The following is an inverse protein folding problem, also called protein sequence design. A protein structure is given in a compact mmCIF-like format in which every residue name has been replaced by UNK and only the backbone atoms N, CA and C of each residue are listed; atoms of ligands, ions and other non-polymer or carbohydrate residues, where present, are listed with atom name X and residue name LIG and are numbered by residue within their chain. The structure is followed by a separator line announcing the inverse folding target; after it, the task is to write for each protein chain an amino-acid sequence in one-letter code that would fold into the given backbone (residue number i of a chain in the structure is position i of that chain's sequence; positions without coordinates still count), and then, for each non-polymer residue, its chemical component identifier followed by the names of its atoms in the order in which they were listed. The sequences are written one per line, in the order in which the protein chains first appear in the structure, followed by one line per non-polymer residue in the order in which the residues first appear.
data_IF_251535255649
#
_entry.id   IF_251535255649
#
_cell.length_a   1.000
_cell.length_b   1.000
_cell.length_c   1.000
_cell.angle_alpha   90.00
_cell.angle_beta   90.00
_cell.angle_gamma   90.00
#
_symmetry.space_group_name_H-M   'P 1'
#
loop_
_entity.id
_entity.type
_entity.pdbx_description
1 polymer ?
#
# COMPACT_ATOMS: atom_id res chain seq x y z
N UNK A 1 -33.28 34.87 19.89
CA UNK A 1 -32.43 34.85 18.92
C UNK A 1 -31.35 34.05 18.67
N UNK A 2 -32.04 32.48 17.98
CA UNK A 2 -31.38 31.51 18.28
C UNK A 2 -30.14 32.11 16.89
N UNK A 3 -29.16 31.62 17.39
CA UNK A 3 -27.92 31.90 16.07
C UNK A 3 -27.67 29.93 16.07
N UNK A 4 -28.25 30.10 14.60
CA UNK A 4 -28.50 28.94 13.74
C UNK A 4 -26.84 28.41 13.64
N UNK A 5 -26.64 26.92 13.68
CA UNK A 5 -25.37 26.23 13.86
C UNK A 5 -24.96 25.89 11.94
N UNK A 6 -25.09 26.64 11.64
CA UNK A 6 -24.67 26.24 9.70
C UNK A 6 -22.91 26.18 10.01
N UNK A 7 -22.38 27.10 10.78
CA UNK A 7 -21.21 26.83 10.20
C UNK A 7 -20.29 25.62 10.91
N UNK A 8 -20.79 24.49 11.52
CA UNK A 8 -20.22 23.31 11.72
C UNK A 8 -20.43 22.71 10.89
N UNK A 9 -21.27 22.53 9.99
CA UNK A 9 -21.26 21.28 8.60
C UNK A 9 -20.45 21.97 7.83
N UNK A 10 -20.45 23.35 7.00
CA UNK A 10 -19.27 23.51 6.40
C UNK A 10 -18.05 23.51 6.49
N UNK A 11 -17.74 23.93 7.75
CA UNK A 11 -16.07 22.78 8.33
C UNK A 11 -15.80 21.50 8.17
N UNK A 12 -17.21 21.05 8.59
CA UNK A 12 -17.15 19.08 8.52
C UNK A 12 -16.62 18.88 6.94
N UNK A 13 -17.36 19.37 6.39
CA UNK A 13 -17.33 18.91 5.12
C UNK A 13 -16.33 19.77 4.33
N UNK A 14 -15.53 20.63 4.67
CA UNK A 14 -14.15 21.34 3.80
C UNK A 14 -13.35 20.02 4.67
N UNK A 15 -13.34 19.77 5.84
CA UNK A 15 -12.00 19.13 6.56
C UNK A 15 -12.45 17.63 5.97
N UNK A 16 -13.38 17.46 5.54
CA UNK A 16 -13.26 15.86 4.67
C UNK A 16 -12.88 16.09 3.62
N UNK A 17 -12.86 17.47 2.65
CA UNK A 17 -12.57 17.48 1.56
C UNK A 17 -10.80 17.76 1.23
N UNK A 18 -10.22 18.53 2.62
CA UNK A 18 -9.17 18.64 2.48
C UNK A 18 -8.29 17.35 2.80
N UNK A 19 -7.14 17.15 1.81
CA UNK A 19 -6.20 16.66 2.21
C UNK A 19 -5.30 15.78 3.30
N UNK A 20 -5.18 14.63 3.17
CA UNK A 20 -4.48 14.36 4.59
C UNK A 20 -2.46 14.74 4.40
N UNK A 21 -2.05 14.93 5.28
CA UNK A 21 -0.67 14.96 5.34
C UNK A 21 -0.23 13.67 4.42
N UNK A 22 -0.38 12.72 4.85
CA UNK A 22 -0.19 11.39 4.32
C UNK A 22 -1.24 10.15 4.28
N UNK A 23 -1.38 9.75 3.01
CA UNK A 23 -2.61 8.95 2.21
C UNK A 23 -1.96 7.60 1.85
N UNK A 24 -3.03 6.55 2.17
CA UNK A 24 -3.11 5.46 1.05
C UNK A 24 -4.26 5.36 0.53
N UNK A 25 -4.33 5.13 -0.53
CA UNK A 25 -5.90 4.91 -1.60
C UNK A 25 -5.60 3.99 -2.30
N UNK A 26 -7.05 2.79 -2.16
CA UNK A 26 -6.79 1.71 -2.73
C UNK A 26 -7.89 1.36 -3.53
N UNK A 27 -7.51 0.13 -4.37
CA UNK A 27 -8.79 -0.57 -5.33
C UNK A 27 -9.94 -1.15 -4.46
N UNK A 28 -10.55 -1.46 -4.71
CA UNK A 28 -11.89 -2.46 -4.52
C UNK A 28 -11.49 -4.06 -3.96
N UNK A 29 -10.22 -4.73 -4.75
CA UNK A 29 -10.02 -5.84 -4.43
C UNK A 29 -8.87 -5.77 -3.08
N UNK A 30 -8.00 -4.62 -3.04
CA UNK A 30 -7.21 -4.39 -1.78
C UNK A 30 -7.76 -4.72 -0.52
N UNK A 31 -9.13 -4.57 -0.39
CA UNK A 31 -10.38 -4.11 1.12
C UNK A 31 -9.36 -4.75 2.16
N UNK A 32 -9.60 -6.38 1.44
CA UNK A 32 -9.26 -7.32 2.65
C UNK A 32 -8.35 -7.17 3.30
N UNK A 33 -7.01 -6.46 2.88
CA UNK A 33 -6.22 -5.87 3.38
C UNK A 33 -6.02 -4.76 4.54
N UNK A 34 -6.72 -4.28 4.59
CA UNK A 34 -6.99 -2.81 5.37
C UNK A 34 -8.28 -2.90 6.72
N UNK A 35 -9.51 -4.08 6.15
CA UNK A 35 -10.05 -4.14 6.64
C UNK A 35 -10.04 -4.64 8.64
N UNK A 36 -10.11 -4.28 9.40
CA UNK A 36 -10.23 -4.66 10.99
C UNK A 36 -8.55 -4.31 10.88
N UNK A 37 -7.75 -5.15 12.01
CA UNK A 37 -6.90 -5.58 11.72
C UNK A 37 -5.89 -6.14 11.50
N UNK A 38 -5.75 -6.06 10.16
CA UNK A 38 -4.99 -6.62 9.44
C UNK A 38 -3.65 -6.61 9.09
N UNK A 39 -2.87 -7.46 8.39
CA UNK A 39 -1.49 -7.28 8.28
C UNK A 39 -0.73 -5.95 8.28
N UNK A 40 -1.57 -5.48 6.64
CA UNK A 40 -0.99 -4.59 6.73
C UNK A 40 -0.80 -2.83 7.52
N UNK A 41 -2.38 -2.86 8.17
CA UNK A 41 -2.52 -2.00 9.49
C UNK A 41 -0.80 -2.77 10.92
N UNK A 42 -1.00 -3.33 10.97
CA UNK A 42 -0.06 -4.13 11.65
C UNK A 42 1.58 -3.18 11.36
N UNK A 43 1.88 -3.80 10.35
CA UNK A 43 3.07 -3.41 9.29
C UNK A 43 3.32 -1.85 9.48
N UNK A 44 1.72 -0.64 8.93
CA UNK A 44 2.28 0.16 8.70
C UNK A 44 2.47 1.00 10.37
N UNK A 45 1.81 0.51 11.34
CA UNK A 45 2.19 1.07 12.52
C UNK A 45 3.41 0.32 13.23
N UNK A 46 4.22 -0.84 12.77
CA UNK A 46 5.53 -1.30 13.37
C UNK A 46 6.45 -0.14 12.43
N UNK A 47 6.13 0.26 11.70
CA UNK A 47 7.14 0.81 10.33
C UNK A 47 7.01 2.38 10.97
N UNK A 48 5.55 2.78 11.56
CA UNK A 48 5.48 4.36 12.18
C UNK A 48 6.67 4.39 13.33
N UNK A 49 6.34 3.46 14.14
CA UNK A 49 6.93 3.40 15.83
C UNK A 49 8.50 3.35 15.26
N UNK A 50 8.96 2.33 14.30
CA UNK A 50 10.37 2.23 14.29
C UNK A 50 10.83 3.40 14.01
N UNK A 51 10.16 4.12 12.48
CA UNK A 51 10.65 5.35 12.40
C UNK A 51 11.08 6.20 13.36
N UNK A 52 9.69 6.26 14.05
CA UNK A 52 9.95 7.71 15.43
C UNK A 52 11.12 7.00 16.28
N UNK A 53 11.28 5.60 16.68
CA UNK A 53 12.48 5.51 17.14
C UNK A 53 14.42 5.70 16.74
N UNK A 54 14.31 5.38 15.59
CA UNK A 54 15.90 5.45 14.58
C UNK A 54 15.45 6.73 14.34
N UNK A 55 14.36 7.40 13.56
CA UNK A 55 15.02 8.88 13.03
C UNK A 55 14.60 10.23 13.97
N UNK A 56 13.87 9.58 15.11
CA UNK A 56 14.02 10.74 15.90
C UNK A 56 12.63 11.88 15.70
N UNK A 57 11.70 11.05 14.74
CA UNK A 57 10.61 12.39 14.61
C UNK A 57 9.37 11.54 14.22
N UNK A 58 8.44 12.72 15.11
CA UNK A 58 6.80 12.15 14.93
C UNK A 58 6.03 12.17 13.54
N UNK A 59 6.15 10.49 12.76
CA UNK A 59 5.34 10.43 11.59
C UNK A 59 3.75 10.56 11.52
N UNK A 60 3.18 11.32 11.42
CA UNK A 60 1.85 11.15 11.23
C UNK A 60 1.03 10.25 10.93
N UNK A 61 -0.34 10.15 11.53
CA UNK A 61 -1.26 8.91 11.02
C UNK A 61 -1.72 9.19 9.46
N UNK A 62 -1.17 7.54 8.51
CA UNK A 62 -1.46 7.47 7.80
C UNK A 62 -3.08 7.12 7.63
N UNK A 63 -3.62 7.64 6.62
CA UNK A 63 -5.07 7.87 6.63
C UNK A 63 -5.39 6.63 5.29
N UNK A 64 -5.82 5.39 5.53
CA UNK A 64 -6.17 4.37 4.91
C UNK A 64 -8.11 4.27 3.77
N UNK A 65 -8.13 4.87 2.86
CA UNK A 65 -9.22 5.05 2.08
C UNK A 65 -9.44 4.66 0.69
N UNK A 66 -10.59 3.48 0.68
CA UNK A 66 -11.34 3.07 -0.43
C UNK A 66 -11.06 4.70 -1.83
N UNK A 67 -10.70 4.49 -2.90
CA UNK A 67 -10.69 5.13 -4.60
C UNK A 67 -11.33 4.08 -5.50
N UNK A 68 -12.56 4.17 -5.75
CA UNK A 68 -13.35 3.64 -7.28
C UNK A 68 -12.58 3.99 -8.24
N UNK A 69 -12.09 5.49 -8.29
CA UNK A 69 -11.39 5.36 -9.44
C UNK A 69 -9.97 4.56 -10.12
N UNK A 70 -9.63 3.99 -9.22
CA UNK A 70 -8.28 3.29 -9.11
C UNK A 70 -8.46 1.78 -9.77
N UNK A 71 -7.87 1.49 -10.29
CA UNK A 71 -8.18 -0.07 -10.57
C UNK A 71 -8.34 -1.14 -9.09
N UNK A 72 -8.54 -2.65 -9.33
CA UNK A 72 -9.36 -2.93 -8.11
C UNK A 72 -7.96 -3.65 -7.35
N UNK A 73 -6.71 -3.97 -8.39
CA UNK A 73 -5.93 -4.38 -7.25
C UNK A 73 -4.58 -3.18 -7.33
N UNK A 74 -5.09 -1.90 -7.32
CA UNK A 74 -4.01 -0.80 -7.55
C UNK A 74 -4.05 -0.03 -6.31
N UNK A 75 -3.37 0.79 -5.71
CA UNK A 75 -2.71 1.54 -4.75
C UNK A 75 -1.84 2.93 -5.39
N UNK A 76 -2.33 4.16 -4.25
CA UNK A 76 -1.32 4.66 -4.30
C UNK A 76 -1.32 5.44 -3.01
N UNK A 77 -0.02 6.04 -2.79
CA UNK A 77 0.59 6.72 -2.08
C UNK A 77 0.63 8.73 -2.50
N UNK A 78 -0.37 9.51 -1.36
CA UNK A 78 -0.45 10.61 -1.18
C UNK A 78 -0.11 11.50 -0.39
N UNK A 79 0.79 12.65 -0.74
CA UNK A 79 1.52 13.20 0.34
C UNK A 79 0.99 14.47 -0.03
N UNK A 80 0.43 15.39 1.28
CA UNK A 80 -0.63 16.78 0.82
C UNK A 80 -1.77 16.37 -0.11
N UNK A 81 -2.18 15.25 -0.73
CA UNK A 81 -2.95 14.92 -1.51
C UNK A 81 -2.09 14.70 -2.99
N UNK A 82 -0.74 15.18 -3.18
CA UNK A 82 0.31 14.51 -4.08
C UNK A 82 0.21 13.39 -4.30
N UNK A 83 -0.14 12.83 -5.44
CA UNK A 83 0.44 11.37 -5.71
C UNK A 83 1.93 11.25 -5.48
N UNK A 84 2.65 10.42 -4.82
CA UNK A 84 4.30 10.25 -4.69
C UNK A 84 4.58 8.54 -5.13
N UNK A 85 3.15 7.99 -4.89
CA UNK A 85 3.87 6.46 -5.69
C UNK A 85 2.20 5.92 -6.05
N UNK A 86 2.15 4.45 -6.84
CA UNK A 86 1.31 4.21 -7.71
C UNK A 86 1.69 2.76 -7.71
N UNK A 87 1.39 1.67 -7.64
CA UNK A 87 1.31 0.27 -8.46
C UNK A 87 -0.11 -0.31 -8.09
N UNK A 88 -0.09 -1.21 -9.00
CA UNK A 88 -1.55 -2.18 -9.45
C UNK A 88 -1.41 -3.42 -10.44
N UNK A 89 0.21 -3.94 -10.45
CA UNK A 89 -0.20 -5.31 -11.03
C UNK A 89 -0.53 -6.36 -10.09
N UNK A 90 -0.40 -6.73 -9.02
CA UNK A 90 -0.44 -7.72 -7.96
C UNK A 90 -1.36 -7.97 -6.97
N UNK A 91 -2.57 -8.93 -7.48
CA UNK A 91 -3.57 -9.60 -6.47
C UNK A 91 -2.87 -9.66 -5.26
N UNK A 92 -4.06 -9.86 -4.45
CA UNK A 92 -3.85 -10.28 -2.94
C UNK A 92 -3.23 -11.89 -2.43
N UNK A 93 -3.27 -12.78 -3.24
CA UNK A 93 -2.77 -13.81 -3.35
C UNK A 93 -1.90 -13.90 -4.34
N UNK A 94 -0.97 -13.05 -4.73
CA UNK A 94 0.13 -13.25 -5.71
C UNK A 94 1.04 -12.86 -4.71
N UNK A 95 2.37 -13.60 -5.11
CA UNK A 95 3.79 -13.50 -4.53
C UNK A 95 4.38 -12.98 -5.27
N UNK A 96 5.33 -11.70 -4.73
CA UNK A 96 6.46 -11.29 -5.93
C UNK A 96 7.83 -11.38 -5.37
N UNK A 97 8.41 -12.19 -6.49
CA UNK A 97 9.85 -12.83 -6.82
C UNK A 97 10.81 -11.67 -7.33
N UNK A 98 11.30 -11.32 -6.32
CA UNK A 98 12.27 -9.87 -6.84
C UNK A 98 13.50 -10.87 -6.87
N UNK A 99 14.70 -10.57 -8.27
CA UNK A 99 15.29 -11.03 -8.61
C UNK A 99 17.15 -10.28 -7.86
N UNK A 100 17.17 -10.60 -6.48
CA UNK A 100 17.88 -9.59 -5.90
C UNK A 100 19.54 -9.98 -6.03
N UNK A 101 19.64 -11.28 -6.67
CA UNK A 101 21.23 -11.58 -6.80
C UNK A 101 20.88 -12.56 -8.33
N UNK A 102 22.16 -12.99 -9.29
CA UNK A 102 21.92 -13.49 -10.37
C UNK A 102 21.13 -15.00 -10.18
N UNK A 103 21.24 -15.71 -9.28
CA UNK A 103 20.69 -16.55 -8.52
C UNK A 103 19.62 -17.31 -9.51
N UNK A 104 19.04 -16.09 -9.82
CA UNK A 104 17.55 -16.77 -10.67
C UNK A 104 18.06 -17.06 -12.22
N UNK A 105 19.18 -17.87 -12.44
CA UNK A 105 19.31 -18.47 -14.17
C UNK A 105 18.31 -19.22 -14.44
N UNK A 106 16.99 -19.27 -13.92
CA UNK A 106 15.86 -20.02 -14.74
C UNK A 106 15.05 -19.09 -14.51
N UNK A 107 14.26 -19.71 -15.96
CA UNK A 107 13.13 -18.60 -16.29
C UNK A 107 11.95 -18.71 -15.50
N UNK A 108 11.43 -18.46 -14.16
CA UNK A 108 10.77 -18.79 -13.56
C UNK A 108 9.34 -18.72 -14.49
N UNK A 109 7.94 -19.07 -14.79
CA UNK A 109 6.86 -18.71 -15.61
C UNK A 109 6.36 -17.92 -14.63
N UNK A 110 5.77 -16.62 -14.90
CA UNK A 110 4.73 -15.80 -14.28
C UNK A 110 4.86 -14.47 -15.22
N UNK A 111 4.15 -13.53 -14.61
CA UNK A 111 3.90 -11.82 -15.00
C UNK A 111 5.07 -11.31 -14.89
N UNK A 112 5.96 -10.98 -15.85
CA UNK A 112 7.30 -9.75 -15.16
C UNK A 112 6.55 -8.59 -15.18
N UNK A 113 7.57 -7.83 -13.57
CA UNK A 113 6.86 -6.26 -13.53
C UNK A 113 8.29 -6.22 -12.87
N UNK A 114 8.12 -4.93 -12.14
CA UNK A 114 8.84 -3.75 -11.19
C UNK A 114 8.49 -4.17 -9.20
N UNK A 115 9.48 -4.38 -9.28
CA UNK A 115 9.42 -3.91 -7.77
C UNK A 115 9.00 -2.32 -7.37
N UNK A 116 7.74 -2.27 -6.59
CA UNK A 116 7.59 -0.48 -6.48
C UNK A 116 8.59 -0.30 -5.17
N UNK A 117 9.19 -0.86 -4.48
CA UNK A 117 10.08 0.40 -4.02
C UNK A 117 11.53 0.41 -4.14
N UNK A 118 11.91 -0.86 -4.89
CA UNK A 118 13.54 -0.62 -5.43
C UNK A 118 13.71 -0.12 -6.72
N UNK A 119 12.60 -0.11 -7.88
CA UNK A 119 12.42 -0.80 -9.51
C UNK A 119 13.42 -1.70 -9.92
N UNK A 120 13.42 -3.12 -9.03
CA UNK A 120 13.74 -3.84 -9.18
C UNK A 120 13.11 -5.40 -9.83
N UNK A 121 13.90 -5.79 -11.23
CA UNK A 121 13.09 -6.96 -11.81
C UNK A 121 12.45 -8.10 -10.96
N UNK A 122 11.38 -8.13 -11.15
CA UNK A 122 10.65 -9.10 -10.27
C UNK A 122 9.79 -9.66 -11.56
N UNK A 123 9.12 -11.01 -10.70
CA UNK A 123 7.95 -11.72 -11.44
C UNK A 123 6.88 -12.19 -10.16
N UNK A 124 5.39 -12.10 -10.46
CA UNK A 124 4.40 -12.08 -10.02
C UNK A 124 3.87 -13.68 -9.92
N UNK A 125 4.12 -14.25 -9.11
CA UNK A 125 3.73 -15.90 -9.22
C UNK A 125 3.05 -16.46 -8.30
N UNK A 126 1.98 -17.32 -8.25
CA UNK A 126 0.94 -17.93 -7.63
C UNK A 126 1.84 -18.55 -6.46
N UNK A 127 0.71 -18.94 -4.90
CA UNK A 127 1.14 -19.68 -4.31
C UNK A 127 1.88 -21.05 -4.01
N UNK A 128 1.47 -21.90 -5.25
CA UNK A 128 1.94 -23.24 -5.66
C UNK A 128 3.48 -22.54 -6.55
N UNK A 129 3.86 -21.87 -7.15
CA UNK A 129 5.26 -21.70 -7.67
C UNK A 129 6.34 -21.00 -6.48
N UNK A 130 5.75 -20.31 -5.30
CA UNK A 130 6.56 -19.78 -4.02
C UNK A 130 6.96 -21.44 -3.62
N UNK A 131 6.09 -22.32 -3.31
CA UNK A 131 6.24 -23.71 -2.70
C UNK A 131 7.56 -24.05 -3.33
N UNK A 132 7.01 -24.38 -4.72
CA UNK A 132 8.16 -24.82 -5.57
C UNK A 132 9.92 -24.30 -5.74
N UNK A 133 9.62 -23.20 -5.69
CA UNK A 133 10.95 -22.36 -5.64
C UNK A 133 11.68 -22.47 -4.34
N UNK A 134 11.12 -22.05 -3.18
CA UNK A 134 11.70 -22.51 -1.69
C UNK A 134 11.93 -23.70 -1.73
N UNK A 135 11.58 -24.51 -2.23
CA UNK A 135 12.33 -26.44 -2.12
C UNK A 135 13.63 -25.99 -2.91
N UNK A 136 13.76 -25.33 -4.46
CA UNK A 136 15.73 -25.06 -4.52
C UNK A 136 16.34 -24.36 -3.78
N UNK A 137 15.93 -23.51 -2.95
CA UNK A 137 16.60 -22.88 -2.23
C UNK A 137 17.86 -23.78 -1.01
N UNK A 138 17.18 -24.62 -1.01
CA UNK A 138 17.76 -25.73 -0.19
C UNK A 138 18.96 -26.65 -0.91
#
# INVERSE_FOLDING_TARGET
MKVRNYDNEIYKRFREELPDILELRFGSALRPLIEGESPLFREINYLRNWIHAELGFILPKIRIRDWLALNPNEYVILINGFEVARYGEMGINDYMCINTTDMIKKEIAGTKTKDPAFDLDAIIITKGQKKKLKNLDT
#
